data_IF_671825385794
#
_entry.id   IF_671825385794
#
_cell.length_a   1.000
_cell.length_b   1.000
_cell.length_c   1.000
_cell.angle_alpha   90.00
_cell.angle_beta   90.00
_cell.angle_gamma   90.00
#
_symmetry.space_group_name_H-M   'P 1'
#
loop_
_entity.id
_entity.type
_entity.pdbx_description
1 polymer ?
#
# COMPACT_ATOMS: atom_id res chain seq x y z
N UNK A 1 -13.86 -3.86 12.00
CA UNK A 1 -13.50 -4.85 11.65
C UNK A 1 -14.09 -5.79 11.06
N UNK A 2 -15.22 -5.85 11.38
CA UNK A 2 -16.16 -6.91 10.82
C UNK A 2 -16.36 -6.95 9.42
N UNK A 3 -15.66 -6.31 8.46
CA UNK A 3 -15.96 -6.50 7.39
C UNK A 3 -15.48 -7.65 6.62
N UNK A 4 -14.41 -8.20 7.24
CA UNK A 4 -13.17 -9.22 6.37
C UNK A 4 -14.49 -10.59 7.11
N UNK A 5 -14.84 -10.43 7.97
CA UNK A 5 -15.36 -11.71 8.81
C UNK A 5 -16.68 -11.98 7.48
N UNK A 6 -17.33 -11.07 7.00
CA UNK A 6 -18.69 -11.23 6.70
C UNK A 6 -17.97 -11.34 4.73
N UNK A 7 -16.57 -10.69 4.03
CA UNK A 7 -16.43 -11.11 3.02
C UNK A 7 -16.00 -12.79 3.04
N UNK A 8 -15.29 -13.59 4.14
CA UNK A 8 -15.10 -14.94 4.51
C UNK A 8 -16.37 -15.62 3.84
N UNK A 9 -17.55 -15.16 5.35
CA UNK A 9 -18.13 -16.08 5.00
C UNK A 9 -19.01 -16.22 3.89
N UNK A 10 -18.79 -15.55 2.92
CA UNK A 10 -19.74 -15.78 1.68
C UNK A 10 -18.78 -16.42 0.64
N UNK A 11 -17.80 -17.22 1.34
CA UNK A 11 -16.86 -18.35 0.53
C UNK A 11 -15.82 -17.54 -0.23
N UNK A 12 -15.81 -16.39 -0.83
CA UNK A 12 -15.03 -15.19 -1.54
C UNK A 12 -13.87 -14.95 -0.55
N UNK A 13 -12.50 -14.50 -1.57
CA UNK A 13 -10.73 -14.12 -0.28
C UNK A 13 -11.11 -12.79 -1.18
N UNK A 14 -11.14 -12.03 0.41
CA UNK A 14 -10.74 -10.34 0.19
C UNK A 14 -9.42 -10.33 -0.13
N UNK A 15 -9.12 -9.20 -1.44
CA UNK A 15 -8.22 -8.91 -2.06
C UNK A 15 -7.73 -7.55 -1.02
N UNK A 16 -6.64 -8.02 -0.50
CA UNK A 16 -5.73 -6.61 0.74
C UNK A 16 -5.52 -5.60 -0.25
N UNK A 17 -6.08 -4.78 -0.19
CA UNK A 17 -5.02 -3.66 -0.43
C UNK A 17 -4.14 -2.81 0.19
N UNK A 18 -2.74 -2.59 -0.05
CA UNK A 18 -2.23 -1.35 1.22
C UNK A 18 -2.47 -0.13 0.58
N UNK A 19 -2.27 0.84 0.83
CA UNK A 19 -2.12 2.58 0.66
C UNK A 19 -0.71 2.99 1.29
N UNK A 20 0.26 2.69 0.00
CA UNK A 20 1.47 3.19 0.99
C UNK A 20 1.80 5.19 0.93
N UNK A 21 1.30 5.36 0.43
CA UNK A 21 1.22 6.59 0.27
C UNK A 21 0.27 7.77 0.56
N UNK A 22 0.16 8.88 0.83
CA UNK A 22 -1.00 9.73 1.09
C UNK A 22 -2.05 9.59 0.35
N UNK A 23 -2.79 9.42 0.71
CA UNK A 23 -4.70 9.57 -0.31
C UNK A 23 -5.74 10.72 0.56
N UNK A 24 -6.15 11.34 0.16
CA UNK A 24 -6.90 12.14 0.65
C UNK A 24 -8.40 11.16 1.45
N UNK A 25 -9.06 11.37 2.23
CA UNK A 25 -10.03 10.54 2.42
C UNK A 25 -10.97 10.32 1.56
N UNK A 26 -11.78 10.95 1.12
CA UNK A 26 -12.29 11.21 -0.07
C UNK A 26 -12.03 9.63 -1.16
N UNK A 27 -11.04 9.60 -1.67
CA UNK A 27 -10.51 8.92 -2.35
C UNK A 27 -10.09 7.08 -1.85
N UNK A 28 -9.55 7.41 -0.43
CA UNK A 28 -9.60 6.35 0.28
C UNK A 28 -11.20 5.83 0.41
N UNK A 29 -11.81 6.37 0.42
CA UNK A 29 -13.26 5.87 1.13
C UNK A 29 -13.85 5.19 -0.53
N UNK A 30 -13.65 5.91 -1.11
CA UNK A 30 -14.25 5.66 -2.62
C UNK A 30 -13.47 4.01 -2.73
N UNK A 31 -12.18 3.86 -2.86
CA UNK A 31 -11.64 2.42 -2.97
C UNK A 31 -12.16 1.63 -1.74
N UNK A 32 -12.54 1.87 -0.49
CA UNK A 32 -13.15 0.72 0.19
C UNK A 32 -14.46 0.41 -0.17
N UNK A 33 -15.46 2.04 -1.31
CA UNK A 33 -16.88 1.42 -1.29
C UNK A 33 -16.67 0.48 -2.93
N UNK A 34 -15.28 0.63 -3.56
CA UNK A 34 -15.61 0.43 -4.82
C UNK A 34 -16.51 -1.12 -5.33
N UNK A 35 -16.06 -2.10 -3.90
CA UNK A 35 -16.05 -3.82 -4.20
C UNK A 35 -15.84 -4.15 -3.09
N UNK A 36 -17.13 -5.00 -2.60
CA UNK A 36 -16.95 -5.62 -1.22
C UNK A 36 -16.12 -6.69 -1.01
N UNK A 37 -15.46 -7.44 -1.98
CA UNK A 37 -14.18 -8.21 -1.91
C UNK A 37 -12.74 -7.26 -1.77
N UNK A 38 -12.91 -6.48 -1.33
CA UNK A 38 -11.82 -5.92 -1.10
C UNK A 38 -11.25 -5.05 0.00
N UNK A 39 -10.52 -5.36 0.78
CA UNK A 39 -9.80 -4.59 1.97
C UNK A 39 -9.14 -4.12 1.83
N UNK A 40 -9.11 -3.09 2.48
CA UNK A 40 -8.40 -1.43 2.37
C UNK A 40 -7.87 -1.07 3.53
N UNK A 41 -6.01 -1.10 3.86
CA UNK A 41 -5.68 -1.11 4.67
C UNK A 41 -5.04 0.48 4.29
N UNK A 42 -4.83 1.64 5.67
CA UNK A 42 -5.08 2.85 5.06
C UNK A 42 -4.50 3.31 6.69
N UNK A 43 -3.24 3.73 6.88
CA UNK A 43 -3.25 4.86 8.03
C UNK A 43 -2.46 6.05 8.08
N UNK A 44 -2.78 6.89 7.79
CA UNK A 44 -2.41 8.59 7.32
C UNK A 44 -1.31 8.75 8.00
N UNK A 45 -1.04 7.70 9.59
CA UNK A 45 -0.50 8.41 10.58
C UNK A 45 1.01 7.21 9.91
N UNK A 46 1.34 6.56 9.15
CA UNK A 46 2.32 5.21 8.57
C UNK A 46 2.83 6.15 7.72
N UNK A 47 2.01 7.22 6.50
CA UNK A 47 3.08 7.56 5.63
C UNK A 47 3.20 8.86 5.88
N UNK A 48 3.88 9.97 4.92
CA UNK A 48 4.66 10.75 4.71
C UNK A 48 3.36 11.90 4.45
N UNK A 49 3.39 13.25 5.12
CA UNK A 49 2.22 13.95 5.09
C UNK A 49 2.42 14.24 3.83
N UNK A 50 1.45 15.10 3.25
CA UNK A 50 1.64 15.77 1.97
C UNK A 50 2.19 17.17 2.12
N UNK A 51 3.06 17.70 1.26
CA UNK A 51 3.77 18.80 1.05
C UNK A 51 2.42 19.83 0.26
N UNK A 52 1.20 19.30 -0.21
CA UNK A 52 0.28 20.41 -1.01
C UNK A 52 -0.85 19.26 -1.12
N UNK A 53 -2.13 19.71 -1.34
CA UNK A 53 -3.26 19.02 -2.38
C UNK A 53 -2.62 18.21 -3.41
N UNK A 54 -3.03 16.44 -3.07
CA UNK A 54 -2.75 16.20 -4.00
C UNK A 54 -1.42 15.14 -4.43
N UNK A 55 -0.39 15.54 -3.09
CA UNK A 55 1.10 15.01 -3.30
C UNK A 55 0.82 13.46 -2.62
N UNK A 56 1.26 12.85 -3.08
CA UNK A 56 1.48 11.35 -2.93
C UNK A 56 2.53 10.88 -1.93
N UNK A 57 3.65 11.67 -3.10
CA UNK A 57 5.20 11.37 -2.59
C UNK A 57 5.18 12.43 -1.03
N UNK A 58 4.90 13.02 -0.70
CA UNK A 58 5.09 13.48 1.00
C UNK A 58 6.46 14.58 1.20
N UNK A 59 6.46 15.20 2.69
CA UNK A 59 7.45 15.58 2.82
C UNK A 59 8.88 14.81 2.88
N UNK A 60 10.05 15.70 2.47
CA UNK A 60 11.40 15.01 2.35
C UNK A 60 11.78 14.79 4.08
N UNK A 61 12.34 13.74 4.26
CA UNK A 61 13.02 13.62 5.48
C UNK A 61 11.71 13.31 6.23
N UNK A 62 10.94 12.95 6.37
CA UNK A 62 10.16 12.37 6.85
C UNK A 62 10.34 10.72 7.17
N UNK A 63 10.29 10.13 8.62
CA UNK A 63 10.62 8.93 8.97
C UNK A 63 9.58 8.60 9.88
N UNK A 64 9.71 7.16 9.93
CA UNK A 64 8.46 6.44 11.15
C UNK A 64 9.00 6.30 12.02
N UNK A 65 8.52 6.73 13.14
CA UNK A 65 8.95 5.66 14.89
C UNK A 65 9.50 4.32 14.45
N UNK A 66 10.16 3.87 15.57
CA UNK A 66 10.15 2.32 15.40
C UNK A 66 8.61 1.72 15.52
N UNK A 67 7.62 2.36 16.48
CA UNK A 67 6.72 1.46 16.14
C UNK A 67 5.67 1.77 15.04
N UNK A 68 5.77 2.98 14.83
CA UNK A 68 4.96 3.00 13.40
C UNK A 68 5.53 2.53 12.62
N UNK A 69 6.92 1.94 12.17
CA UNK A 69 7.00 1.18 10.88
C UNK A 69 7.39 -0.29 11.31
N UNK A 70 6.90 -0.53 12.77
CA UNK A 70 6.35 -2.32 12.80
C UNK A 70 4.88 -2.40 12.53
N UNK A 71 4.22 -1.11 12.79
CA UNK A 71 2.63 -1.37 12.35
C UNK A 71 2.50 -1.10 10.59
N UNK A 72 3.24 -0.63 10.03
CA UNK A 72 3.61 -0.15 8.82
C UNK A 72 4.17 -1.44 7.89
N UNK A 73 4.93 -2.23 8.43
CA UNK A 73 5.30 -3.41 7.87
C UNK A 73 4.58 -4.79 8.09
N UNK A 74 3.74 -4.57 8.97
CA UNK A 74 2.62 -5.22 9.38
C UNK A 74 1.66 -5.47 8.65
N UNK A 75 1.51 -4.14 7.77
CA UNK A 75 -0.25 -3.77 7.05
C UNK A 75 1.10 -4.22 5.70
N UNK A 76 1.95 -4.28 5.33
CA UNK A 76 2.81 -4.77 4.69
C UNK A 76 2.90 -6.37 3.95
N UNK A 77 2.95 -6.70 5.07
CA UNK A 77 2.74 -8.34 5.50
C UNK A 77 1.55 -8.94 4.54
N UNK A 78 0.82 -8.11 4.61
CA UNK A 78 -0.79 -8.69 4.65
C UNK A 78 -0.95 -7.94 2.67
N UNK A 79 -0.35 -7.41 2.46
CA UNK A 79 -0.81 -6.75 0.85
C UNK A 79 -0.85 -7.62 -0.21
N UNK A 80 -1.40 -7.87 -0.98
CA UNK A 80 -1.71 -8.32 -2.18
C UNK A 80 -1.53 -7.75 -3.33
N UNK A 81 -2.15 -6.11 -3.16
CA UNK A 81 -2.36 -5.12 -4.11
C UNK A 81 -1.64 -4.21 -3.15
N UNK A 82 -0.41 -3.02 -3.68
CA UNK A 82 0.03 -2.34 -3.15
C UNK A 82 -0.38 -0.98 -4.03
N UNK A 83 -0.28 -0.26 -3.06
CA UNK A 83 -0.99 1.33 -4.19
C UNK A 83 0.33 2.16 -4.06
N UNK A 84 1.17 2.85 -5.17
CA UNK A 84 2.19 3.61 -5.14
C UNK A 84 3.36 2.47 -4.16
N UNK A 85 4.56 3.04 -4.06
CA UNK A 85 5.83 2.36 -3.62
C UNK A 85 6.12 3.11 -2.24
N UNK A 86 6.11 1.96 -1.45
CA UNK A 86 5.84 2.51 0.14
C UNK A 86 7.70 3.15 0.05
N UNK A 87 7.60 4.65 1.14
CA UNK A 87 8.80 5.28 1.78
C UNK A 87 9.19 4.38 2.57
N UNK A 88 10.37 3.97 2.29
CA UNK A 88 11.59 3.22 3.15
C UNK A 88 11.64 1.67 3.01
N UNK A 89 10.81 1.32 2.76
CA UNK A 89 11.31 -0.63 2.36
C UNK A 89 10.89 -0.63 1.13
N UNK A 90 11.38 0.38 -0.17
CA UNK A 90 11.65 -0.24 -1.31
C UNK A 90 12.29 -1.01 -1.83
N UNK A 91 13.94 -1.10 -1.37
CA UNK A 91 14.05 -1.81 -1.73
C UNK A 91 14.51 -3.10 -1.27
N UNK A 92 13.83 -3.41 -0.03
CA UNK A 92 13.16 -5.14 0.36
C UNK A 92 11.59 -5.48 -0.09
N UNK A 93 10.76 -4.90 -0.81
CA UNK A 93 9.53 -5.01 -1.34
C UNK A 93 9.51 -6.24 -0.78
N UNK A 94 9.66 -7.21 -2.18
CA UNK A 94 9.29 -8.62 -1.81
C UNK A 94 9.88 -9.66 -1.00
N UNK A 95 10.53 -9.21 -0.21
CA UNK A 95 10.50 -9.50 1.21
C UNK A 95 9.53 -9.23 2.27
N UNK A 96 9.26 -7.81 2.25
CA UNK A 96 8.32 -7.23 3.06
C UNK A 96 7.02 -7.17 2.69
N UNK A 97 6.58 -7.93 1.98
CA UNK A 97 5.48 -7.49 1.12
C UNK A 97 5.03 -9.08 0.46
N UNK A 98 5.34 -10.20 1.22
CA UNK A 98 5.62 -11.62 0.57
C UNK A 98 4.47 -12.16 -0.81
N UNK A 99 3.23 -11.43 -0.50
CA UNK A 99 2.19 -11.79 -0.68
C UNK A 99 1.79 -10.53 -2.30
N UNK A 100 2.89 -10.17 -1.92
CA UNK A 100 2.09 -8.57 -3.18
C UNK A 100 1.83 -9.73 -4.43
N UNK A 101 1.43 -9.07 -5.23
CA UNK A 101 1.10 -9.77 -6.61
C UNK A 101 0.47 -8.40 -7.58
N UNK A 102 0.62 -7.12 -7.57
CA UNK A 102 0.51 -6.07 -8.02
C UNK A 102 0.53 -4.79 -7.87
N UNK A 103 1.47 -3.80 -8.12
CA UNK A 103 1.93 -2.78 -7.22
C UNK A 103 1.40 -1.75 -8.71
N UNK A 104 0.23 -0.51 -7.96
CA UNK A 104 0.04 0.17 -9.09
C UNK A 104 0.35 1.64 -8.65
N UNK A 105 1.66 1.93 -9.41
CA UNK A 105 2.14 3.41 -9.16
C UNK A 105 1.22 4.66 -9.41
N UNK A 106 1.53 5.94 -8.69
CA UNK A 106 0.53 6.90 -8.73
C UNK A 106 1.40 7.83 -9.27
N UNK A 107 2.66 7.75 -10.10
CA UNK A 107 3.77 8.99 -10.37
C UNK A 107 3.94 8.13 -11.97
N UNK A 108 4.28 9.05 -12.17
CA UNK A 108 5.08 8.68 -14.17
C UNK A 108 6.44 8.33 -13.48
N UNK A 109 7.08 7.34 -14.61
CA UNK A 109 8.34 6.83 -14.33
C UNK A 109 8.46 5.72 -13.17
N UNK A 110 7.93 4.72 -13.29
CA UNK A 110 7.47 4.02 -12.22
C UNK A 110 8.45 2.71 -12.33
N UNK A 111 9.16 3.00 -13.77
CA UNK A 111 9.74 2.21 -14.24
C UNK A 111 10.85 1.86 -13.15
N UNK A 112 11.59 3.08 -12.72
CA UNK A 112 12.81 3.28 -11.78
C UNK A 112 12.55 2.97 -10.15
N UNK A 113 11.46 2.53 -10.11
CA UNK A 113 11.49 2.56 -9.00
C UNK A 113 11.13 1.01 -8.57
N UNK A 114 10.23 0.43 -9.70
CA UNK A 114 9.85 -0.98 -9.52
C UNK A 114 11.49 -1.73 -9.94
N UNK A 115 12.60 -1.58 -10.45
CA UNK A 115 13.66 -1.86 -10.79
C UNK A 115 14.44 -2.23 -9.41
N UNK A 116 14.24 -0.65 -8.72
CA UNK A 116 15.51 -0.50 -7.61
C UNK A 116 14.33 -1.64 -6.51
N UNK A 117 13.18 -1.96 -6.54
CA UNK A 117 12.35 -2.84 -5.88
C UNK A 117 12.85 -3.77 -6.21
N UNK A 118 13.49 -4.20 -7.11
CA UNK A 118 13.60 -5.61 -7.47
C UNK A 118 12.42 -6.38 -8.41
N UNK A 119 11.43 -5.78 -9.11
CA UNK A 119 9.94 -6.36 -9.20
C UNK A 119 9.81 -6.45 -10.66
N UNK A 120 11.07 -6.07 -11.28
CA UNK A 120 11.45 -6.28 -12.51
C UNK A 120 11.69 -8.11 -12.70
N UNK A 121 12.19 -8.19 -11.76
CA UNK A 121 12.52 -9.93 -12.13
C UNK A 121 11.46 -10.86 -11.41
N UNK A 122 10.49 -10.32 -10.53
CA UNK A 122 9.65 -10.88 -10.14
C UNK A 122 8.43 -10.89 -10.97
N UNK A 123 7.49 -11.47 -10.48
CA UNK A 123 5.75 -12.30 -10.69
C UNK A 123 4.98 -10.59 -10.21
N UNK A 124 5.68 -9.82 -9.68
CA UNK A 124 4.50 -8.98 -9.06
C UNK A 124 4.61 -7.74 -10.66
N UNK A 125 3.19 -7.94 -10.77
CA UNK A 125 2.66 -6.64 -11.88
C UNK A 125 2.57 -5.36 -11.46
N UNK A 126 3.41 -4.63 -12.08
CA UNK A 126 3.70 -3.03 -11.94
C UNK A 126 3.08 -2.09 -13.36
#
# INVERSE_FOLDING_TARGET
MLQSGAGELRGGFLTTVVIASYFEDEHVRRIREMDSRVRVLYREDLVPPPRWDGDHRGIDGWQRTREQDREFLAMLAEAEVLLDFPRGHGRELTKVAPKLRWLQGSMAGAGEPARRAGLISSEVVV
#
